data_IF_828109035016
#
_entry.id   IF_828109035016
#
_cell.length_a   1.000
_cell.length_b   1.000
_cell.length_c   1.000
_cell.angle_alpha   90.00
_cell.angle_beta   90.00
_cell.angle_gamma   90.00
#
_symmetry.space_group_name_H-M   'P 1'
#
loop_
_entity.id
_entity.type
_entity.pdbx_description
1 polymer ?
#
# COMPACT_ATOMS: atom_id res chain seq x y z
N UNK A 1 29.69 -8.73 -29.64
CA UNK A 1 28.99 -8.76 -28.89
C UNK A 1 28.69 -7.90 -28.01
N UNK A 2 28.43 -6.91 -27.63
CA UNK A 2 28.18 -5.56 -26.65
C UNK A 2 27.58 -5.94 -25.39
N UNK A 3 27.74 -6.78 -24.17
CA UNK A 3 27.17 -6.55 -23.27
C UNK A 3 27.18 -5.41 -22.86
N UNK A 4 26.08 -4.18 -22.89
CA UNK A 4 25.65 -3.23 -21.78
C UNK A 4 25.79 -3.71 -20.65
N UNK A 5 26.82 -3.57 -19.71
CA UNK A 5 26.88 -3.47 -18.46
C UNK A 5 25.77 -2.61 -18.22
N UNK A 6 24.49 -2.76 -17.55
CA UNK A 6 23.66 -2.03 -17.26
C UNK A 6 24.23 -1.59 -15.87
N UNK A 7 24.55 -0.66 -15.96
CA UNK A 7 25.08 0.58 -14.25
C UNK A 7 23.91 0.05 -13.32
N UNK A 8 24.11 -1.02 -12.69
CA UNK A 8 23.22 -1.22 -11.63
C UNK A 8 23.67 -0.50 -10.18
N UNK A 9 23.27 1.09 -10.27
CA UNK A 9 23.26 1.93 -9.48
C UNK A 9 22.29 1.45 -8.04
N UNK A 10 21.37 0.45 -8.31
CA UNK A 10 21.27 -0.07 -7.32
C UNK A 10 21.72 -1.23 -6.55
N UNK A 11 22.56 -1.53 -7.05
CA UNK A 11 23.47 -2.43 -6.06
C UNK A 11 23.77 -2.62 -4.61
N UNK A 12 24.32 -1.06 -4.58
CA UNK A 12 24.28 -1.06 -3.07
C UNK A 12 22.99 -0.41 -2.15
N UNK A 13 22.05 -0.39 -2.69
CA UNK A 13 20.65 -0.09 -1.75
C UNK A 13 20.12 -1.24 -1.51
N UNK A 14 20.01 -1.42 0.50
CA UNK A 14 18.55 -2.51 0.63
C UNK A 14 18.09 -2.67 -0.22
N UNK A 15 17.78 -4.15 -0.34
CA UNK A 15 16.26 -4.07 -1.03
C UNK A 15 14.93 -3.78 0.03
N UNK A 16 13.69 -3.35 -0.37
CA UNK A 16 12.63 -3.35 0.44
C UNK A 16 11.41 -4.50 0.05
N UNK A 17 11.32 -5.13 1.83
CA UNK A 17 10.50 -6.49 1.85
C UNK A 17 9.15 -6.02 1.87
N UNK A 18 7.88 -6.22 1.54
CA UNK A 18 6.68 -6.09 1.76
C UNK A 18 5.79 -7.15 1.91
N UNK A 19 5.46 -7.68 3.11
CA UNK A 19 4.49 -8.84 3.39
C UNK A 19 3.19 -8.39 3.54
N UNK A 20 2.40 -8.86 2.63
CA UNK A 20 0.69 -8.21 2.93
C UNK A 20 0.15 -9.74 2.89
N UNK A 21 0.19 -9.20 4.52
CA UNK A 21 -0.79 -9.78 5.53
C UNK A 21 -2.62 -9.35 5.51
N UNK A 22 -2.98 -10.20 5.50
CA UNK A 22 -4.73 -9.83 5.34
C UNK A 22 -5.42 -8.97 6.68
N UNK A 23 -4.20 -9.06 7.91
CA UNK A 23 -4.65 -8.23 9.01
C UNK A 23 -4.06 -6.74 9.03
N UNK A 24 -2.36 -7.07 8.79
CA UNK A 24 -1.45 -5.89 8.39
C UNK A 24 -0.28 -5.99 7.73
N UNK A 25 -0.35 -5.14 7.06
CA UNK A 25 1.08 -5.04 5.98
C UNK A 25 2.49 -4.87 6.87
N UNK A 26 3.41 -5.04 6.40
CA UNK A 26 4.83 -4.97 7.06
C UNK A 26 5.64 -4.87 6.18
N UNK A 27 6.44 -3.91 6.45
CA UNK A 27 7.68 -3.20 5.22
C UNK A 27 8.86 -2.99 5.84
N UNK A 28 9.86 -3.53 5.18
CA UNK A 28 10.57 -3.04 6.17
C UNK A 28 12.05 -3.24 4.48
N UNK A 29 12.99 -3.24 5.76
CA UNK A 29 14.83 -3.18 4.39
C UNK A 29 15.07 -4.70 4.88
N UNK A 30 15.55 -5.46 3.61
CA UNK A 30 16.83 -6.71 3.94
C UNK A 30 17.63 -6.53 4.96
N UNK A 31 18.64 -4.92 5.00
CA UNK A 31 19.55 -4.80 6.14
C UNK A 31 19.23 -4.93 7.75
N UNK A 32 17.74 -4.77 7.86
CA UNK A 32 17.09 -4.71 9.04
C UNK A 32 16.42 -5.94 9.82
N UNK A 33 16.38 -6.49 10.85
CA UNK A 33 16.17 -7.78 11.52
C UNK A 33 14.59 -7.42 11.97
N UNK A 34 14.12 -6.00 11.90
CA UNK A 34 12.63 -5.97 12.39
C UNK A 34 12.01 -5.17 11.06
N UNK A 35 10.76 -5.49 10.99
CA UNK A 35 9.93 -4.45 9.51
C UNK A 35 9.94 -2.67 10.29
N UNK A 36 9.92 -1.96 9.32
CA UNK A 36 10.01 -0.32 9.62
C UNK A 36 8.50 -0.09 9.64
N UNK A 37 7.47 -0.49 9.04
CA UNK A 37 6.05 -0.22 8.44
C UNK A 37 5.56 -1.18 9.11
N UNK A 38 4.47 -1.41 10.22
CA UNK A 38 3.33 -2.11 10.52
C UNK A 38 2.33 -1.22 10.82
N UNK A 39 1.25 -1.75 9.50
CA UNK A 39 0.19 -1.01 9.87
C UNK A 39 -1.18 -1.66 8.85
N UNK A 40 -2.22 -1.71 9.89
CA UNK A 40 -3.18 -2.59 9.40
C UNK A 40 -3.46 -2.39 7.50
N UNK A 41 -4.05 -3.65 7.21
CA UNK A 41 -4.54 -3.53 5.92
C UNK A 41 -5.96 -2.97 5.89
N UNK A 42 -5.93 -2.11 5.82
CA UNK A 42 -7.38 -1.57 6.10
C UNK A 42 -7.17 0.22 5.15
N UNK A 43 -8.41 0.33 4.55
CA UNK A 43 -8.40 1.98 4.32
C UNK A 43 -10.21 2.21 4.61
N UNK A 44 -9.88 3.32 4.86
CA UNK A 44 -11.22 4.09 5.75
C UNK A 44 -11.43 5.12 4.63
N UNK A 45 -13.15 5.34 4.58
CA UNK A 45 -13.54 6.16 3.73
C UNK A 45 -15.04 6.97 4.50
N UNK A 46 -14.69 8.37 4.40
CA UNK A 46 -15.72 8.99 5.07
C UNK A 46 -17.29 8.59 4.48
N UNK A 47 -17.76 8.05 6.00
CA UNK A 47 -18.86 7.66 5.86
C UNK A 47 -20.21 8.87 5.55
N UNK A 48 -20.01 10.43 5.59
CA UNK A 48 -21.01 11.49 5.38
C UNK A 48 -19.82 12.32 4.80
N UNK A 49 -20.15 12.64 3.63
CA UNK A 49 -19.79 13.74 2.77
C UNK A 49 -20.59 14.61 2.61
N UNK A 50 -20.74 15.95 3.07
CA UNK A 50 -22.07 17.07 2.76
C UNK A 50 -22.80 16.72 1.29
N UNK A 51 -22.58 15.41 0.17
CA UNK A 51 -23.36 15.07 -0.49
C UNK A 51 -23.48 13.54 -0.53
N UNK A 52 -24.50 12.90 -1.14
CA UNK A 52 -24.08 11.74 -1.39
C UNK A 52 -23.18 11.12 -2.14
N UNK A 53 -21.80 11.21 -1.88
CA UNK A 53 -20.69 10.50 -2.87
C UNK A 53 -20.66 9.50 -3.05
N UNK A 54 -20.59 8.41 -4.07
CA UNK A 54 -20.54 6.91 -3.50
C UNK A 54 -18.56 6.48 -3.63
N UNK A 55 -18.13 5.54 -3.39
CA UNK A 55 -16.92 5.06 -3.40
C UNK A 55 -16.34 5.47 -4.38
N UNK A 56 -17.04 5.32 -5.98
CA UNK A 56 -16.84 5.27 -7.21
C UNK A 56 -16.45 6.66 -7.30
N UNK A 57 -17.24 7.61 -6.86
CA UNK A 57 -17.22 9.38 -7.26
C UNK A 57 -16.10 9.98 -6.80
N UNK A 58 -15.50 9.13 -5.44
CA UNK A 58 -14.10 9.57 -4.99
C UNK A 58 -13.36 9.22 -5.76
N UNK A 59 -12.67 8.24 -6.30
CA UNK A 59 -11.86 7.98 -7.37
C UNK A 59 -11.55 8.25 -8.50
N UNK A 60 -13.17 9.39 -8.95
CA UNK A 60 -12.84 9.94 -10.16
C UNK A 60 -12.24 11.51 -9.58
N UNK A 61 -12.94 11.90 -8.54
CA UNK A 61 -12.29 13.64 -7.87
C UNK A 61 -11.28 13.77 -7.78
N UNK A 62 -10.12 12.57 -7.41
CA UNK A 62 -8.84 12.35 -7.39
C UNK A 62 -8.04 13.02 -8.48
N UNK A 63 -8.47 12.78 -9.76
CA UNK A 63 -8.02 12.85 -10.88
C UNK A 63 -7.71 14.38 -10.98
N UNK A 64 -8.72 15.30 -10.59
CA UNK A 64 -8.76 17.21 -10.60
C UNK A 64 -8.84 17.91 -9.61
N UNK A 65 -8.29 17.56 -8.59
CA UNK A 65 -8.05 18.32 -6.96
C UNK A 65 -6.99 18.09 -6.40
N UNK A 66 -6.03 18.58 -6.08
CA UNK A 66 -5.09 18.11 -5.20
C UNK A 66 -5.34 18.92 -3.71
N UNK A 67 -7.24 18.14 -3.42
CA UNK A 67 -7.34 18.55 -2.63
C UNK A 67 -7.92 17.02 -1.55
N UNK A 68 -7.10 17.25 -0.37
CA UNK A 68 -7.37 16.17 1.02
C UNK A 68 -7.63 15.02 0.33
N UNK A 69 -6.83 13.86 0.78
CA UNK A 69 -6.98 12.78 0.67
C UNK A 69 -8.01 12.23 1.49
N UNK A 70 -9.33 11.38 0.48
CA UNK A 70 -10.49 11.56 1.10
C UNK A 70 -10.97 9.83 1.47
N UNK A 71 -9.52 9.45 2.37
CA UNK A 71 -9.62 8.17 2.58
C UNK A 71 -8.39 8.47 4.11
N UNK A 72 -8.43 7.29 4.73
CA UNK A 72 -7.49 7.49 5.92
C UNK A 72 -6.93 6.21 5.88
N UNK A 73 -5.50 5.77 6.06
CA UNK A 73 -4.50 4.85 6.28
C UNK A 73 -3.62 4.89 7.74
N UNK A 74 -3.72 4.01 8.38
CA UNK A 74 -2.58 3.67 9.43
C UNK A 74 -2.92 3.41 10.73
N UNK A 75 -2.66 3.28 11.83
CA UNK A 75 -2.51 2.60 12.83
C UNK A 75 -3.77 3.18 14.04
N UNK A 76 -4.37 4.42 13.65
CA UNK A 76 -5.39 4.65 14.45
C UNK A 76 -6.72 4.26 13.65
N UNK A 77 -6.99 3.81 12.45
CA UNK A 77 -7.94 3.45 11.73
C UNK A 77 -9.21 2.78 12.45
N UNK A 78 -8.74 1.38 13.15
CA UNK A 78 -9.95 1.19 14.32
C UNK A 78 -11.06 2.01 14.73
N UNK A 79 -10.26 3.24 15.64
CA UNK A 79 -10.61 3.96 16.26
C UNK A 79 -11.16 5.04 15.39
N UNK A 80 -11.66 5.30 14.15
CA UNK A 80 -11.83 6.27 13.57
C UNK A 80 -13.37 5.24 12.74
N UNK A 81 -13.68 4.11 13.67
CA UNK A 81 -14.89 3.32 12.80
C UNK A 81 -16.13 4.34 12.55
N UNK A 82 -16.09 5.15 13.68
CA UNK A 82 -17.55 5.82 14.03
C UNK A 82 -17.70 7.25 12.73
N UNK A 83 -16.53 7.43 12.11
CA UNK A 83 -16.80 7.83 11.32
C UNK A 83 -16.41 7.77 9.61
N UNK A 84 -15.91 6.21 9.44
CA UNK A 84 -15.59 5.76 8.41
C UNK A 84 -15.63 4.77 8.00
N UNK A 85 -16.27 4.39 6.81
CA UNK A 85 -16.07 3.10 6.51
C UNK A 85 -15.37 2.02 6.17
N UNK A 86 -14.99 0.91 6.57
CA UNK A 86 -13.49 0.62 6.39
C UNK A 86 -13.60 -0.79 5.78
N UNK A 87 -12.74 -0.70 4.72
CA UNK A 87 -12.18 -1.89 3.57
C UNK A 87 -10.96 -2.27 3.61
N UNK A 88 -10.77 -3.53 3.67
CA UNK A 88 -9.75 -4.37 3.83
C UNK A 88 -9.39 -5.31 2.17
N UNK A 89 -8.83 -5.02 1.36
CA UNK A 89 -8.08 -5.06 0.39
C UNK A 89 -7.74 -6.62 0.42
N UNK A 90 -7.21 -7.66 0.88
CA UNK A 90 -6.59 -8.56 1.29
C UNK A 90 -7.70 -9.47 2.12
N UNK A 91 -8.07 -10.73 1.54
CA UNK A 91 -8.97 -11.76 2.35
C UNK A 91 -8.58 -12.92 1.76
N UNK A 92 -8.71 -13.80 3.21
CA UNK A 92 -8.03 -14.95 3.42
C UNK A 92 -6.33 -14.97 2.54
N UNK A 93 -5.52 -13.62 2.58
CA UNK A 93 -4.44 -13.76 1.90
C UNK A 93 -4.36 -13.55 0.55
N UNK A 94 -5.59 -13.51 -0.21
CA UNK A 94 -5.86 -12.91 -1.38
C UNK A 94 -6.43 -11.63 -1.90
N UNK A 95 -5.45 -10.94 -2.20
CA UNK A 95 -5.78 -9.84 -2.94
C UNK A 95 -7.57 -9.44 -3.53
N UNK A 96 -7.97 -9.32 -3.05
CA UNK A 96 -9.22 -8.56 -3.67
C UNK A 96 -9.96 -7.00 -4.30
N UNK A 97 -8.98 -6.38 -3.68
CA UNK A 97 -9.17 -4.58 -4.41
C UNK A 97 -7.43 -4.27 -4.39
N UNK A 98 -7.06 -4.03 -5.64
CA UNK A 98 -5.45 -3.71 -5.55
C UNK A 98 -5.37 -2.05 -5.80
N UNK A 99 -6.65 -1.07 -5.90
CA UNK A 99 -6.74 0.18 -5.75
C UNK A 99 -6.64 0.30 -4.44
N UNK A 100 -6.74 -0.11 -3.65
CA UNK A 100 -6.98 0.28 -2.01
C UNK A 100 -5.27 -0.43 -1.88
N UNK A 101 -5.05 -1.63 -2.39
CA UNK A 101 -3.90 -1.95 -1.76
C UNK A 101 -2.61 -0.55 -2.25
N UNK A 102 -2.90 -0.64 -3.37
CA UNK A 102 -2.15 0.91 -3.86
C UNK A 102 -1.94 1.70 -3.10
N UNK A 103 -3.17 2.37 -2.52
CA UNK A 103 -3.62 3.08 -1.32
C UNK A 103 -1.98 2.84 -0.53
N UNK A 104 -2.36 1.73 0.26
CA UNK A 104 -1.54 1.66 1.42
C UNK A 104 -0.06 1.34 1.02
N UNK A 105 0.57 0.76 0.34
CA UNK A 105 1.75 1.28 -0.44
C UNK A 105 2.31 2.29 -0.69
N UNK A 106 1.42 3.28 -1.46
CA UNK A 106 1.69 4.74 -1.42
C UNK A 106 1.84 5.31 -0.07
N UNK A 107 1.10 5.03 1.01
CA UNK A 107 1.29 6.05 2.26
C UNK A 107 2.34 5.30 2.78
N UNK A 108 2.72 3.87 2.70
CA UNK A 108 4.35 3.53 3.64
C UNK A 108 4.74 4.10 2.62
N UNK A 109 5.22 4.22 1.44
CA UNK A 109 6.19 4.67 0.66
C UNK A 109 6.32 6.26 1.24
N UNK A 110 5.72 7.00 0.89
CA UNK A 110 5.55 8.37 0.78
C UNK A 110 5.23 8.98 2.35
N UNK A 111 4.60 8.73 3.53
CA UNK A 111 4.53 9.12 4.56
C UNK A 111 5.74 8.60 5.98
N UNK A 112 5.90 6.83 5.53
CA UNK A 112 6.14 6.16 6.73
C UNK A 112 7.74 5.62 6.15
N UNK A 113 8.13 5.46 5.58
CA UNK A 113 9.57 5.02 4.19
C UNK A 113 10.17 6.52 4.34
N UNK A 114 9.28 6.89 3.66
CA UNK A 114 10.07 8.36 2.82
C UNK A 114 10.57 8.39 1.56
N UNK A 115 10.25 7.18 0.83
CA UNK A 115 11.63 6.36 -0.14
C UNK A 115 10.96 6.51 -1.27
N UNK A 116 11.52 6.90 -2.74
CA UNK A 116 11.00 6.76 -3.72
C UNK A 116 11.28 5.02 -4.20
N UNK A 117 10.16 4.24 -4.60
CA UNK A 117 9.89 3.13 -4.67
C UNK A 117 11.18 2.29 -6.02
N UNK A 118 10.99 3.36 -7.21
CA UNK A 118 12.39 3.17 -7.95
C UNK A 118 13.41 3.47 -7.67
N UNK A 119 13.53 3.85 -6.82
CA UNK A 119 15.08 3.43 -6.67
C UNK A 119 15.35 2.30 -5.90
N UNK A 120 14.83 1.46 -5.35
CA UNK A 120 14.60 0.07 -4.62
C UNK A 120 14.26 -1.21 -5.16
N UNK A 121 15.20 -2.15 -5.26
CA UNK A 121 14.67 -3.19 -5.24
C UNK A 121 13.56 -4.08 -4.41
N UNK A 122 12.29 -4.04 -4.91
CA UNK A 122 10.93 -4.84 -3.85
C UNK A 122 11.42 -6.53 -3.87
N UNK A 123 11.16 -6.79 -2.90
CA UNK A 123 10.49 -8.29 -2.68
C UNK A 123 9.16 -8.38 -1.91
N UNK A 124 8.50 -9.07 -2.49
CA UNK A 124 6.46 -8.72 -1.97
C UNK A 124 6.14 -10.38 -1.68
N UNK A 125 6.14 -10.65 -0.76
CA UNK A 125 5.94 -12.06 -0.13
C UNK A 125 4.12 -12.67 -1.31
N UNK A 126 3.97 -13.54 -1.42
CA UNK A 126 2.50 -14.32 -1.54
C UNK A 126 2.34 -14.94 -0.78
N UNK A 127 0.88 -15.41 -0.90
CA UNK A 127 0.38 -16.72 0.10
C UNK A 127 0.97 -17.81 -0.87
N UNK A 128 0.85 -19.00 -0.10
CA UNK A 128 0.45 -20.71 -0.62
C UNK A 128 -0.84 -20.98 -1.90
N UNK A 129 -0.49 -21.06 -2.95
CA UNK A 129 -1.90 -21.44 -3.66
C UNK A 129 -2.01 -19.98 -4.67
N UNK A 130 -1.58 -18.93 -4.47
CA UNK A 130 -1.64 -17.59 -5.10
C UNK A 130 -2.44 -17.86 -6.49
N UNK A 131 -3.50 -17.80 -6.84
CA UNK A 131 -4.18 -17.00 -8.04
C UNK A 131 -2.79 -16.79 -8.88
N UNK A 132 -2.76 -16.99 -10.11
CA UNK A 132 -1.45 -16.71 -11.42
C UNK A 132 -2.58 -15.15 -11.92
N UNK A 133 -3.59 -14.98 -11.20
CA UNK A 133 -4.03 -13.47 -11.89
C UNK A 133 -3.64 -12.43 -10.79
N UNK A 134 -3.33 -13.03 -9.99
CA UNK A 134 -2.62 -11.80 -8.40
C UNK A 134 -1.58 -12.20 -8.81
N UNK A 135 -0.03 -12.75 -9.34
CA UNK A 135 0.60 -13.04 -9.63
C UNK A 135 1.41 -11.97 -10.19
#
# INVERSE_FOLDING_TARGET
MNIELLDDENENKPCIIIDNGTSCCKIGYSSSFEPRVVIPTCVGYPKYTGGMLRKEDYDEYDKYEKKQKQYYIGNNIESKRGNYKLYFPIEHGIVNNWNDLEKIWDYSFTEELRVEPKEHNIIVTEPPMNPKENR
#
